data_IF_946236731028
#
_entry.id   IF_946236731028
#
_cell.length_a   1.000
_cell.length_b   1.000
_cell.length_c   1.000
_cell.angle_alpha   90.00
_cell.angle_beta   90.00
_cell.angle_gamma   90.00
#
_symmetry.space_group_name_H-M   'P 1'
#
loop_
_entity.id
_entity.type
_entity.pdbx_description
1 polymer ?
#
# COMPACT_ATOMS: atom_id res chain seq x y z
N UNK A 1 6.58 1.16 -0.29
CA UNK A 1 6.09 -0.22 0.15
C UNK A 1 5.86 -1.56 -0.85
N UNK A 2 6.56 -2.50 -0.46
CA UNK A 2 5.90 -3.94 -0.69
C UNK A 2 4.52 -4.12 -0.29
N UNK A 3 3.57 -4.86 -0.88
CA UNK A 3 2.88 -5.60 0.43
C UNK A 3 2.40 -5.91 1.54
N UNK A 4 3.94 -6.71 1.70
CA UNK A 4 4.33 -7.39 3.15
C UNK A 4 4.12 -6.08 3.86
N UNK A 5 5.45 -5.16 3.17
CA UNK A 5 5.80 -4.16 4.42
C UNK A 5 4.36 -3.03 4.87
N UNK A 6 3.43 -2.96 4.13
CA UNK A 6 2.14 -2.75 4.16
C UNK A 6 1.50 -2.92 5.17
N UNK A 7 0.81 -4.39 4.69
CA UNK A 7 0.68 -5.61 6.01
C UNK A 7 0.78 -5.61 7.48
N UNK A 8 2.39 -5.17 7.45
CA UNK A 8 3.05 -5.18 8.57
C UNK A 8 2.62 -4.21 9.20
N UNK A 9 2.65 -2.58 8.39
CA UNK A 9 2.56 -1.61 9.28
C UNK A 9 0.94 -1.58 9.56
N UNK A 10 0.53 -1.73 8.57
CA UNK A 10 -1.09 -1.85 8.99
C UNK A 10 -1.61 -2.62 10.70
N UNK A 11 -0.94 -3.87 10.52
CA UNK A 11 -1.34 -4.73 11.53
C UNK A 11 -0.26 -4.12 13.19
N UNK A 12 0.53 -3.45 13.03
CA UNK A 12 0.75 -3.04 13.57
C UNK A 12 0.28 -1.83 14.14
N UNK A 13 0.23 -0.83 13.34
CA UNK A 13 -1.10 0.22 13.96
C UNK A 13 -2.43 0.11 14.28
N UNK A 14 -2.66 -1.35 14.45
CA UNK A 14 -4.13 -1.70 14.36
C UNK A 14 -4.74 -1.83 13.75
N UNK A 15 -4.75 -1.75 12.17
CA UNK A 15 -5.62 -1.53 11.10
C UNK A 15 -5.72 -2.88 11.00
N UNK A 16 -6.83 -3.31 9.94
CA UNK A 16 -6.76 -4.59 9.10
C UNK A 16 -6.90 -4.39 7.89
N UNK A 17 -5.72 -4.91 6.80
CA UNK A 17 -5.83 -5.33 5.51
C UNK A 17 -7.00 -5.48 4.73
N UNK A 18 -7.77 -4.48 3.77
CA UNK A 18 -8.49 -5.22 2.85
C UNK A 18 -8.40 -5.38 1.77
N UNK A 19 -8.86 -4.63 0.71
CA UNK A 19 -8.85 -5.85 -0.43
C UNK A 19 -7.08 -5.09 -0.96
N UNK A 20 -6.53 -5.67 -2.03
CA UNK A 20 -5.25 -5.52 -2.27
C UNK A 20 -5.54 -5.96 -3.64
N UNK A 21 -5.46 -4.53 -4.60
CA UNK A 21 -5.45 -4.40 -6.01
C UNK A 21 -4.23 -4.22 -6.57
N UNK A 22 -3.93 -4.64 -7.55
CA UNK A 22 -2.27 -4.68 -8.78
C UNK A 22 -2.88 -3.96 -9.71
N UNK A 23 -2.15 -3.34 -10.27
CA UNK A 23 -2.10 -2.23 -11.59
C UNK A 23 -1.34 -3.25 -12.74
N UNK A 24 -2.52 -3.83 -13.42
CA UNK A 24 -2.21 -4.81 -14.62
C UNK A 24 -2.34 -6.70 -13.81
N UNK A 25 -1.16 -7.21 -14.34
CA UNK A 25 -1.33 -8.59 -13.59
C UNK A 25 -0.94 -8.99 -12.50
N UNK A 26 -1.50 -9.85 -11.73
CA UNK A 26 -1.14 -10.17 -10.56
C UNK A 26 -0.20 -10.87 -10.49
N UNK A 27 0.70 -11.09 -9.49
CA UNK A 27 2.82 -11.46 -9.08
C UNK A 27 2.37 -13.36 -9.02
N UNK A 28 3.38 -13.53 -9.96
CA UNK A 28 3.27 -15.35 -9.83
C UNK A 28 3.96 -15.87 -8.44
N UNK A 29 4.13 -14.55 -7.79
CA UNK A 29 5.40 -15.54 -7.00
C UNK A 29 5.58 -14.10 -5.94
N UNK A 30 6.46 -14.84 -4.58
CA UNK A 30 6.59 -13.73 -3.93
C UNK A 30 7.68 -12.61 -4.05
N UNK A 31 8.47 -13.35 -5.09
CA UNK A 31 9.69 -12.48 -5.99
C UNK A 31 8.89 -11.43 -6.60
N UNK A 32 8.12 -11.72 -7.24
CA UNK A 32 7.41 -10.95 -8.46
C UNK A 32 6.40 -9.25 -7.87
N UNK A 33 6.02 -9.97 -6.33
CA UNK A 33 5.42 -9.18 -5.33
C UNK A 33 5.65 -8.13 -5.24
N UNK A 34 6.91 -8.64 -4.50
CA UNK A 34 8.30 -7.54 -3.71
C UNK A 34 8.46 -6.95 -4.63
N UNK A 35 8.24 -6.77 -6.27
CA UNK A 35 8.74 -6.03 -7.42
C UNK A 35 7.57 -4.43 -7.11
N UNK A 36 5.98 -4.82 -6.53
CA UNK A 36 5.33 -3.86 -6.44
C UNK A 36 5.45 -3.30 -5.33
N UNK A 37 5.13 -2.11 -5.34
CA UNK A 37 5.27 -0.96 -4.61
C UNK A 37 3.57 -0.52 -4.08
N UNK A 38 3.44 0.33 -3.02
CA UNK A 38 2.06 0.65 -3.01
C UNK A 38 1.99 1.93 -3.65
N UNK A 39 1.20 2.45 -3.86
CA UNK A 39 1.24 3.45 -4.21
C UNK A 39 -0.39 4.37 -4.16
N UNK A 40 -1.41 3.80 -3.55
CA UNK A 40 -2.38 4.68 -3.15
C UNK A 40 -3.16 4.23 -2.00
N UNK A 41 -3.87 4.24 -1.42
CA UNK A 41 -4.38 3.46 -0.41
C UNK A 41 -6.02 4.30 -0.15
N UNK A 42 -6.74 3.79 0.46
CA UNK A 42 -8.29 3.78 0.97
C UNK A 42 -8.59 3.37 2.29
N UNK A 43 -8.85 3.90 3.31
CA UNK A 43 -8.76 5.06 3.40
C UNK A 43 -7.21 5.95 2.99
N UNK A 44 -7.19 7.36 2.89
CA UNK A 44 -6.13 7.49 2.76
C UNK A 44 -5.37 8.68 3.70
N UNK A 45 -3.91 8.58 3.80
CA UNK A 45 -3.14 8.40 4.46
C UNK A 45 -3.45 9.86 5.53
N UNK A 46 -2.60 10.35 6.66
CA UNK A 46 -3.30 10.92 7.51
C UNK A 46 -4.16 11.60 7.85
N UNK A 47 -5.23 10.63 7.78
CA UNK A 47 -6.70 10.85 8.42
C UNK A 47 -6.83 9.95 9.47
N UNK A 48 -7.92 10.57 10.72
CA UNK A 48 -8.37 10.10 11.97
C UNK A 48 -8.94 8.52 11.69
N UNK A 49 -8.50 7.28 11.89
CA UNK A 49 -9.11 6.52 11.87
C UNK A 49 -9.19 5.66 12.92
N UNK A 50 -10.14 4.99 13.02
CA UNK A 50 -10.61 4.23 14.37
C UNK A 50 -9.76 2.77 14.05
N UNK A 51 -9.19 2.30 15.27
CA UNK A 51 -8.37 1.17 15.35
C UNK A 51 -9.57 -0.22 14.79
N UNK A 52 -9.22 -0.97 13.85
CA UNK A 52 -9.81 -2.02 13.66
C UNK A 52 -10.39 -1.91 11.69
N UNK A 53 -10.16 -0.64 11.51
CA UNK A 53 -10.54 0.28 10.21
C UNK A 53 -10.01 -0.88 8.72
N UNK A 54 -10.59 -1.33 8.00
CA UNK A 54 -10.02 -1.75 6.78
C UNK A 54 -9.69 -0.67 5.81
N UNK A 55 -8.28 -1.11 5.14
CA UNK A 55 -7.17 -0.22 4.61
C UNK A 55 -7.08 -0.99 3.28
N UNK A 56 -7.81 -0.28 2.21
CA UNK A 56 -7.02 -1.07 0.96
C UNK A 56 -6.64 -0.84 0.49
N UNK A 57 -5.19 -1.77 -0.59
CA UNK A 57 -4.29 -0.92 -1.00
C UNK A 57 -4.00 -1.17 -2.43
N UNK A 58 -3.46 -0.06 -3.21
CA UNK A 58 -3.49 -0.60 -4.87
C UNK A 58 -1.52 -0.61 -5.29
N UNK A 59 -0.89 -1.50 -5.70
CA UNK A 59 0.15 -2.00 -6.07
C UNK A 59 0.48 -1.48 -7.62
N UNK A 60 1.89 -1.47 -7.59
CA UNK A 60 2.07 -1.27 -9.18
C UNK A 60 3.82 -1.26 -9.28
N UNK A 61 4.23 -1.82 -10.56
CA UNK A 61 5.76 -1.23 -10.80
C UNK A 61 6.36 -0.67 -11.38
N UNK A 62 5.09 0.37 -11.87
CA UNK A 62 5.31 1.41 -12.81
C UNK A 62 6.22 2.49 -12.06
N UNK A 63 7.06 3.43 -11.84
CA UNK A 63 7.31 4.02 -11.24
C UNK A 63 7.04 5.62 -11.57
N UNK A 64 6.36 5.95 -12.23
CA UNK A 64 5.71 7.18 -12.75
C UNK A 64 4.36 6.70 -11.79
N UNK A 65 3.48 5.92 -11.64
CA UNK A 65 2.73 5.94 -10.79
C UNK A 65 2.89 5.89 -9.49
N UNK A 66 3.94 5.49 -9.09
CA UNK A 66 4.36 5.83 -7.82
C UNK A 66 4.81 7.39 -7.31
N UNK A 67 5.03 8.17 -8.15
CA UNK A 67 5.64 9.19 -8.35
C UNK A 67 4.34 10.27 -8.37
N UNK A 68 3.06 9.26 -9.13
CA UNK A 68 1.97 10.83 -9.13
C UNK A 68 1.25 10.40 -8.00
N UNK A 69 1.28 9.46 -7.45
CA UNK A 69 -0.02 8.92 -6.20
C UNK A 69 1.11 9.75 -4.95
N UNK A 70 2.20 9.60 -4.75
CA UNK A 70 3.17 10.00 -3.50
C UNK A 70 4.15 10.68 -3.92
N UNK A 71 4.69 11.91 -3.70
CA UNK A 71 6.13 12.06 -3.08
C UNK A 71 7.06 11.46 -2.67
N UNK A 72 8.30 11.38 -3.29
CA UNK A 72 9.46 10.79 -2.46
C UNK A 72 8.89 11.34 -0.87
N UNK A 73 9.28 12.16 -0.52
CA UNK A 73 9.63 12.47 0.97
C UNK A 73 8.84 12.25 1.65
N UNK A 74 6.78 11.76 1.03
CA UNK A 74 6.11 10.88 1.72
C UNK A 74 6.13 9.55 1.83
N UNK A 75 7.37 8.88 1.77
CA UNK A 75 6.69 7.56 2.23
C UNK A 75 6.20 7.46 3.52
N UNK A 76 6.66 8.13 4.60
CA UNK A 76 6.06 7.62 6.13
C UNK A 76 4.65 8.16 6.12
N UNK A 77 3.63 9.05 5.28
CA UNK A 77 2.66 9.04 5.04
C UNK A 77 1.89 8.09 4.92
N UNK A 78 2.33 7.07 4.78
CA UNK A 78 1.45 5.75 4.49
C UNK A 78 0.04 5.50 5.56
N UNK A 79 -0.96 5.40 5.51
CA UNK A 79 -1.74 5.83 6.27
C UNK A 79 -1.49 6.15 7.82
#
# INVERSE_FOLDING_TARGET
LTRQQAEMLLTSSGFVLGAVFYDGTQPLSEEEDKLYKVYKQSPEANVDLLQGTRIDIWLTMDAAKMYEESEPELEEEFF
#
